data_IF_164647191249
#
_entry.id   IF_164647191249
#
_cell.length_a   1.000
_cell.length_b   1.000
_cell.length_c   1.000
_cell.angle_alpha   90.00
_cell.angle_beta   90.00
_cell.angle_gamma   90.00
#
_symmetry.space_group_name_H-M   'P 1'
#
loop_
_entity.id
_entity.type
_entity.pdbx_description
1 polymer ?
#
# COMPACT_ATOMS: atom_id res chain seq x y z
N UNK A 1 9.21 34.27 12.54
CA UNK A 1 10.14 33.24 12.39
C UNK A 1 9.09 32.11 11.93
N UNK A 2 9.48 32.02 10.38
CA UNK A 2 9.17 31.14 8.93
C UNK A 2 8.90 29.63 9.83
N UNK A 3 7.54 29.27 9.47
CA UNK A 3 7.60 27.88 9.96
C UNK A 3 8.63 26.82 8.23
N UNK A 4 8.74 26.05 9.43
CA UNK A 4 9.93 24.74 8.31
C UNK A 4 8.87 24.34 6.90
N UNK A 5 9.14 24.72 6.28
CA UNK A 5 8.11 23.97 4.65
C UNK A 5 7.88 22.49 4.95
N UNK A 6 6.65 22.32 5.12
CA UNK A 6 6.48 20.86 5.37
C UNK A 6 6.14 20.34 3.81
N UNK A 7 7.15 19.70 3.62
CA UNK A 7 6.35 18.85 2.23
C UNK A 7 5.06 18.30 2.20
N UNK A 8 4.28 18.05 1.20
CA UNK A 8 3.50 17.07 1.74
C UNK A 8 3.71 15.79 1.32
N UNK A 9 3.42 14.46 2.11
CA UNK A 9 3.60 12.95 2.08
C UNK A 9 2.42 12.26 1.65
N UNK A 10 2.29 11.57 0.97
CA UNK A 10 1.35 11.11 0.02
C UNK A 10 1.83 9.42 0.32
N UNK A 11 0.45 8.71 0.87
CA UNK A 11 0.95 7.03 1.12
C UNK A 11 -1.01 7.32 1.07
N UNK A 12 -0.97 5.44 0.87
CA UNK A 12 -2.39 4.81 0.97
C UNK A 12 -2.76 4.45 2.35
N UNK A 13 -3.89 4.36 2.56
CA UNK A 13 -4.64 3.97 3.06
C UNK A 13 -5.45 2.70 3.16
N UNK A 14 -5.76 1.70 3.92
CA UNK A 14 -7.08 1.13 4.01
C UNK A 14 -8.07 1.43 4.66
N UNK A 15 -9.41 1.18 4.23
CA UNK A 15 -10.85 1.79 4.64
C UNK A 15 -10.57 1.73 6.07
N UNK A 16 -10.33 0.32 6.63
CA UNK A 16 -10.34 0.26 8.46
C UNK A 16 -9.29 1.12 9.18
N UNK A 17 -7.81 1.63 8.05
CA UNK A 17 -6.61 2.56 8.73
C UNK A 17 -7.57 3.70 8.52
N UNK A 18 -8.01 4.16 7.56
CA UNK A 18 -8.50 4.95 7.63
C UNK A 18 -9.86 5.74 8.82
N UNK A 19 -10.92 4.91 8.70
CA UNK A 19 -11.39 4.71 10.08
C UNK A 19 -10.66 4.25 11.14
N UNK A 20 -9.54 4.15 11.37
CA UNK A 20 -8.80 4.30 12.69
C UNK A 20 -8.83 5.61 12.96
N UNK A 21 -7.74 6.55 12.02
CA UNK A 21 -7.37 8.00 11.88
C UNK A 21 -8.62 8.66 12.39
N UNK A 22 -9.22 8.48 11.74
CA UNK A 22 -10.92 9.37 12.03
C UNK A 22 -11.33 9.01 13.59
N UNK A 23 -11.32 8.29 14.08
CA UNK A 23 -11.83 7.64 15.66
C UNK A 23 -10.44 8.39 16.03
N UNK A 24 -8.79 8.15 15.62
CA UNK A 24 -8.06 8.86 16.90
C UNK A 24 -8.46 10.14 16.49
N UNK A 25 -8.78 10.87 15.39
CA UNK A 25 -8.68 12.48 15.07
C UNK A 25 -10.20 12.72 16.40
N UNK A 26 -10.97 12.14 16.06
CA UNK A 26 -11.85 12.56 17.01
C UNK A 26 -11.83 12.32 18.78
N UNK A 27 -11.44 11.07 18.69
CA UNK A 27 -11.63 10.86 20.10
C UNK A 27 -10.34 11.69 21.07
N UNK A 28 -9.18 11.97 20.63
CA UNK A 28 -7.93 13.28 21.06
C UNK A 28 -8.23 14.35 20.46
N UNK A 29 -9.75 15.00 20.15
CA UNK A 29 -9.53 16.53 19.70
C UNK A 29 -8.50 17.27 18.94
N UNK A 30 -7.95 16.18 17.98
CA UNK A 30 -6.84 16.71 17.02
C UNK A 30 -7.42 17.66 15.53
N UNK A 31 -7.05 18.84 15.32
CA UNK A 31 -7.45 19.41 14.35
C UNK A 31 -7.72 18.54 13.16
N UNK A 32 -6.63 18.11 12.94
CA UNK A 32 -6.97 17.21 11.33
C UNK A 32 -5.83 16.46 11.16
N UNK A 33 -6.12 14.89 10.17
CA UNK A 33 -5.23 14.09 9.69
C UNK A 33 -3.99 14.17 10.15
N UNK A 34 -3.13 15.29 9.38
CA UNK A 34 -2.01 15.62 9.83
C UNK A 34 -1.70 15.99 10.97
N UNK A 35 -2.38 16.07 12.02
CA UNK A 35 -2.24 16.02 13.82
C UNK A 35 -2.12 14.76 13.79
N UNK A 36 -3.47 13.94 13.35
CA UNK A 36 -3.34 12.63 14.05
C UNK A 36 -1.48 11.62 13.66
N UNK A 37 -1.34 12.03 12.12
CA UNK A 37 -0.18 11.68 11.44
C UNK A 37 1.41 11.67 13.08
N UNK A 38 1.43 13.47 12.91
CA UNK A 38 2.78 13.70 13.88
C UNK A 38 2.30 13.20 15.29
N UNK A 39 1.35 13.01 15.90
CA UNK A 39 1.06 12.45 16.93
C UNK A 39 1.81 10.67 17.16
N UNK A 40 1.23 9.79 16.51
CA UNK A 40 1.18 8.91 16.15
C UNK A 40 2.97 8.72 15.67
N UNK A 41 3.68 9.42 14.55
CA UNK A 41 5.29 8.64 14.76
C UNK A 41 5.67 9.34 15.71
N UNK A 42 5.34 10.86 16.47
CA UNK A 42 6.08 10.87 18.13
C UNK A 42 5.93 9.91 18.81
N UNK A 43 5.09 9.07 19.11
CA UNK A 43 4.83 7.74 20.37
C UNK A 43 5.17 7.04 19.59
N UNK A 44 5.36 6.78 17.95
CA UNK A 44 5.76 5.12 17.64
C UNK A 44 7.23 4.85 18.16
N UNK A 45 7.63 3.57 18.27
CA UNK A 45 8.39 2.99 18.71
C UNK A 45 9.27 2.55 17.17
N UNK A 46 10.09 3.16 16.64
CA UNK A 46 10.91 2.96 15.01
C UNK A 46 12.09 1.63 15.98
N UNK A 47 12.78 1.81 16.76
CA UNK A 47 13.79 1.07 16.94
C UNK A 47 12.87 -0.61 17.49
N UNK A 48 12.17 -0.56 18.23
CA UNK A 48 11.28 -1.91 17.83
C UNK A 48 10.55 -2.16 16.90
N UNK A 49 10.28 -1.62 15.68
CA UNK A 49 9.52 -1.46 14.48
C UNK A 49 9.95 -2.91 13.97
N UNK A 50 9.30 -3.89 13.73
CA UNK A 50 9.31 -4.93 13.28
C UNK A 50 8.50 -5.24 12.24
N UNK A 51 8.51 -4.21 10.64
CA UNK A 51 7.55 -4.45 10.15
C UNK A 51 6.96 -6.39 9.41
N UNK A 52 5.86 -6.62 9.75
CA UNK A 52 5.45 -8.04 9.24
C UNK A 52 5.48 -8.24 7.69
N UNK A 53 6.65 -8.42 6.65
CA UNK A 53 6.52 -7.70 5.46
C UNK A 53 7.09 -9.82 5.40
N UNK A 54 5.33 -9.87 4.66
CA UNK A 54 5.98 -11.06 3.72
C UNK A 54 6.66 -10.67 2.67
N UNK A 55 7.22 -11.74 2.64
CA UNK A 55 8.94 -11.43 1.86
C UNK A 55 8.42 -11.73 0.32
N UNK A 56 8.04 -10.38 -0.11
CA UNK A 56 7.52 -10.38 -1.60
C UNK A 56 8.90 -10.47 -2.45
N UNK A 57 9.33 -10.91 -2.94
CA UNK A 57 10.35 -11.53 -3.93
C UNK A 57 9.88 -10.11 -5.57
N UNK A 58 10.82 -9.47 -5.95
CA UNK A 58 10.43 -8.86 -7.39
C UNK A 58 11.09 -9.56 -8.23
N UNK A 59 10.07 -10.12 -9.09
CA UNK A 59 9.97 -10.84 -10.14
C UNK A 59 10.28 -10.18 -11.50
N UNK A 60 10.83 -10.39 -12.52
CA UNK A 60 11.26 -9.35 -14.23
C UNK A 60 11.02 -10.90 -14.55
N UNK A 61 9.89 -11.11 -15.77
CA UNK A 61 9.19 -11.98 -16.63
C UNK A 61 8.90 -11.07 -17.87
N UNK A 62 9.31 -11.85 -18.87
CA UNK A 62 8.70 -11.30 -20.16
C UNK A 62 7.62 -11.75 -20.42
N UNK A 63 6.84 -10.65 -21.29
CA UNK A 63 4.84 -11.27 -21.75
C UNK A 63 4.96 -10.21 -22.90
N UNK A 64 3.99 -10.39 -23.67
CA UNK A 64 3.95 -9.95 -25.11
C UNK A 64 3.37 -8.56 -24.68
N UNK A 65 3.73 -8.00 -26.04
CA UNK A 65 3.36 -6.58 -25.98
C UNK A 65 1.42 -6.41 -25.95
N UNK A 66 0.79 -7.22 -26.27
CA UNK A 66 -0.72 -7.43 -26.37
C UNK A 66 -0.79 -7.74 -24.76
N UNK A 67 -0.08 -8.36 -23.86
CA UNK A 67 -0.85 -9.29 -22.73
C UNK A 67 -0.19 -7.75 -21.72
N UNK A 68 0.58 -7.17 -22.06
CA UNK A 68 1.35 -5.56 -21.25
C UNK A 68 0.62 -4.66 -21.40
N UNK A 69 -0.44 -4.63 -22.27
CA UNK A 69 -1.63 -3.38 -23.43
C UNK A 69 -3.09 -4.01 -22.05
N UNK A 70 -2.77 -5.13 -21.76
CA UNK A 70 -4.25 -5.38 -21.62
C UNK A 70 -4.13 -5.33 -20.27
N UNK A 71 -3.12 -5.48 -19.38
CA UNK A 71 -2.86 -5.75 -18.26
C UNK A 71 -2.77 -4.13 -17.68
N UNK A 72 -2.46 -2.92 -18.21
CA UNK A 72 -2.15 -1.50 -18.22
C UNK A 72 -3.86 -1.09 -18.12
N UNK A 73 -4.75 -1.89 -19.21
CA UNK A 73 -5.55 -1.15 -19.39
C UNK A 73 -6.71 -1.95 -17.80
N UNK A 74 -6.89 -2.85 -17.56
CA UNK A 74 -7.15 -3.15 -15.94
C UNK A 74 -6.78 -2.85 -15.24
N UNK A 75 -5.57 -2.37 -15.12
CA UNK A 75 -5.04 -1.88 -13.67
C UNK A 75 -5.67 -0.58 -14.18
N UNK A 76 -5.62 0.37 -14.53
CA UNK A 76 -6.24 1.57 -14.97
C UNK A 76 -7.64 1.79 -14.72
N UNK A 77 -8.40 0.80 -15.05
CA UNK A 77 -10.10 0.43 -14.84
C UNK A 77 -10.50 0.17 -13.57
N UNK A 78 -9.67 -0.48 -12.97
CA UNK A 78 -10.03 -0.83 -12.00
C UNK A 78 -9.33 -0.62 -10.66
N UNK A 79 -8.75 0.83 -10.79
CA UNK A 79 -7.68 1.60 -9.84
C UNK A 79 -6.81 0.90 -8.98
N UNK A 80 -6.20 -0.13 -9.81
CA UNK A 80 -5.28 -0.99 -8.83
C UNK A 80 -3.73 -1.33 -9.89
N UNK A 81 -2.58 -1.74 -8.97
CA UNK A 81 -1.60 -1.82 -9.52
C UNK A 81 -1.46 -2.93 -10.91
N UNK A 82 -0.38 -3.06 -11.64
CA UNK A 82 -0.17 -4.08 -12.23
C UNK A 82 0.23 -5.46 -11.95
N UNK A 83 1.00 -4.71 -10.55
CA UNK A 83 1.55 -5.80 -9.62
C UNK A 83 0.12 -6.83 -9.01
N UNK A 84 -0.68 -6.11 -8.83
CA UNK A 84 -1.48 -6.85 -8.26
C UNK A 84 -2.55 -7.18 -8.83
N UNK A 85 -2.91 -7.05 -10.58
CA UNK A 85 -3.60 -7.91 -11.29
C UNK A 85 -2.82 -9.07 -11.31
N UNK A 86 -1.22 -9.22 -11.74
CA UNK A 86 -0.64 -10.27 -11.61
C UNK A 86 -0.36 -11.17 -10.38
N UNK A 87 -0.40 -10.52 -8.79
CA UNK A 87 -0.46 -11.50 -7.86
C UNK A 87 -2.16 -12.16 -8.37
N UNK A 88 -3.32 -11.49 -8.28
CA UNK A 88 -4.26 -12.26 -8.49
C UNK A 88 -4.64 -13.51 -9.55
N UNK A 89 -3.76 -13.13 -10.59
CA UNK A 89 -3.93 -14.12 -12.08
C UNK A 89 -3.21 -14.91 -11.57
N UNK A 90 -1.90 -14.82 -10.86
CA UNK A 90 -0.91 -16.34 -10.16
C UNK A 90 -2.20 -17.00 -8.99
N UNK A 91 -3.07 -16.41 -8.14
CA UNK A 91 -3.87 -17.47 -6.98
C UNK A 91 -4.75 -18.26 -7.62
N UNK A 92 -5.12 -17.82 -8.88
CA UNK A 92 -5.87 -18.20 -9.67
C UNK A 92 -5.46 -19.53 -10.11
N UNK A 93 -4.56 -19.22 -10.36
CA UNK A 93 -3.74 -20.52 -11.31
C UNK A 93 -3.44 -22.20 -10.29
N UNK A 94 -4.34 -23.14 -10.34
CA UNK A 94 -4.22 -24.35 -10.64
C UNK A 94 -2.71 -24.74 -10.48
N UNK A 95 -2.55 -25.08 -9.01
CA UNK A 95 -1.12 -25.42 -8.50
C UNK A 95 -0.82 -27.18 -8.98
N UNK A 96 -0.45 -27.17 -10.18
CA UNK A 96 -0.06 -28.92 -10.71
C UNK A 96 1.40 -29.65 -9.85
N UNK A 97 1.67 -30.32 -9.64
CA UNK A 97 2.73 -31.11 -9.00
C UNK A 97 3.36 -31.29 -10.25
N UNK A 98 4.84 -30.82 -10.54
CA UNK A 98 5.95 -31.33 -11.24
C UNK A 98 6.24 -31.85 -11.77
N UNK A 99 6.06 -33.25 -13.10
CA UNK A 99 6.65 -34.55 -13.13
C UNK A 99 8.26 -33.81 -12.48
N UNK A 100 8.74 -34.93 -11.74
CA UNK A 100 10.20 -35.29 -11.16
C UNK A 100 11.02 -36.01 -12.58
#
# INVERSE_FOLDING_TARGET
>A
MASPKSSPLTFELTEEMEARLEACRRGHGYASASAVVRAALAAFDFAGCRPVRAKQRQLSVRVSADQRALLRRHARQNCVSVGELLRLALAAMPVKPGRR
#
